data_IF_760452558225
#
_entry.id   IF_760452558225
#
_cell.length_a   1.000
_cell.length_b   1.000
_cell.length_c   1.000
_cell.angle_alpha   90.00
_cell.angle_beta   90.00
_cell.angle_gamma   90.00
#
_symmetry.space_group_name_H-M   'P 1'
#
loop_
_entity.id
_entity.type
_entity.pdbx_description
1 polymer ?
#
# COMPACT_ATOMS: atom_id res chain seq x y z
N UNK A 1 -1.16 -20.97 19.41
CA UNK A 1 -2.34 -20.27 19.72
C UNK A 1 -3.39 -21.07 19.87
N UNK A 2 -4.53 -21.08 20.46
CA UNK A 2 -5.96 -21.63 20.57
C UNK A 2 -6.66 -21.00 19.22
N UNK A 3 -7.46 -21.70 18.65
CA UNK A 3 -7.93 -21.19 17.26
C UNK A 3 -8.62 -20.20 18.10
N UNK A 4 -9.55 -19.92 19.18
CA UNK A 4 -10.65 -18.89 19.92
C UNK A 4 -9.82 -17.59 19.83
N UNK A 5 -8.66 -17.57 19.62
CA UNK A 5 -7.95 -16.11 19.53
C UNK A 5 -8.28 -15.09 18.42
N UNK A 6 -8.28 -13.89 18.61
CA UNK A 6 -8.73 -12.99 17.33
C UNK A 6 -7.63 -13.16 16.87
N UNK A 7 -7.18 -13.39 15.58
CA UNK A 7 -6.27 -13.10 15.17
C UNK A 7 -5.88 -12.14 14.75
N UNK A 8 -6.58 -11.05 13.98
CA UNK A 8 -6.53 -9.51 13.95
C UNK A 8 -5.49 -8.74 14.85
N UNK A 9 -5.70 -9.19 15.84
CA UNK A 9 -4.60 -8.48 17.19
C UNK A 9 -3.18 -8.49 16.73
N UNK A 10 -3.12 -10.20 16.60
CA UNK A 10 -1.43 -10.28 16.11
C UNK A 10 -0.90 -9.51 14.68
N UNK A 11 -2.33 -9.52 13.82
CA UNK A 11 -1.57 -9.07 12.64
C UNK A 11 -1.03 -7.58 12.51
N UNK A 12 -2.05 -7.10 13.12
CA UNK A 12 -2.19 -5.27 13.53
C UNK A 12 -1.14 -4.78 14.15
N UNK A 13 -0.47 -5.98 15.21
CA UNK A 13 0.51 -5.60 16.17
C UNK A 13 1.64 -5.46 15.33
N UNK A 14 2.13 -6.89 13.93
CA UNK A 14 2.83 -6.67 13.25
C UNK A 14 3.19 -5.41 12.14
N UNK A 15 1.65 -5.29 11.72
CA UNK A 15 1.48 -4.48 10.26
C UNK A 15 1.67 -2.80 10.78
N UNK A 16 1.45 -2.71 12.52
CA UNK A 16 2.14 -1.14 13.02
C UNK A 16 3.19 -0.84 13.12
N UNK A 17 4.20 -2.21 13.82
CA UNK A 17 5.90 -2.25 13.71
C UNK A 17 6.15 -2.66 12.66
N UNK A 18 5.76 -2.79 11.54
CA UNK A 18 6.50 -3.04 10.02
C UNK A 18 6.31 -1.71 9.68
N UNK A 19 4.89 -0.96 9.32
CA UNK A 19 5.08 1.01 9.27
C UNK A 19 5.63 1.44 9.74
N UNK A 20 5.59 1.29 11.03
CA UNK A 20 6.53 2.14 12.18
C UNK A 20 8.00 2.22 11.64
N UNK A 21 8.71 1.12 10.88
CA UNK A 21 9.73 1.08 10.70
C UNK A 21 10.32 1.66 9.26
N UNK A 22 9.18 1.29 8.75
CA UNK A 22 9.40 1.64 6.94
C UNK A 22 9.38 3.44 7.38
N UNK A 23 8.70 3.96 7.66
CA UNK A 23 8.23 5.44 8.32
C UNK A 23 9.63 6.24 8.80
N UNK A 24 10.86 5.61 10.01
CA UNK A 24 11.89 5.75 10.10
C UNK A 24 12.80 5.73 9.13
N UNK A 25 13.08 5.00 8.54
CA UNK A 25 13.34 4.85 7.15
C UNK A 25 13.69 5.94 5.77
N UNK A 26 12.56 5.35 5.59
CA UNK A 26 11.57 6.75 4.38
C UNK A 26 11.23 7.99 4.32
N UNK A 27 11.37 8.58 5.88
CA UNK A 27 11.39 10.03 6.30
C UNK A 27 11.79 10.89 5.37
N UNK A 28 12.87 10.32 4.39
CA UNK A 28 13.08 11.75 3.39
C UNK A 28 12.28 11.53 2.61
N UNK A 29 11.56 10.42 2.52
CA UNK A 29 10.76 10.73 0.93
C UNK A 29 9.15 11.11 1.64
N UNK A 30 9.09 12.65 0.96
CA UNK A 30 7.72 13.03 1.18
C UNK A 30 6.24 12.25 0.88
N UNK A 31 5.73 11.17 1.06
CA UNK A 31 5.10 10.48 0.37
C UNK A 31 4.15 10.21 1.33
N UNK A 32 4.44 10.07 2.85
CA UNK A 32 3.48 9.40 3.51
C UNK A 32 3.08 7.84 3.84
N UNK A 33 1.85 7.29 3.56
CA UNK A 33 1.52 6.22 3.53
C UNK A 33 1.13 5.67 1.95
N UNK A 34 1.46 6.56 0.67
CA UNK A 34 1.00 6.43 -0.96
C UNK A 34 1.58 5.59 -1.20
N UNK A 35 3.22 5.05 -0.92
CA UNK A 35 4.13 4.11 -1.83
C UNK A 35 3.36 3.18 -2.24
N UNK A 36 2.67 2.71 -2.06
CA UNK A 36 1.83 1.60 -2.76
C UNK A 36 1.20 2.01 -4.08
N UNK A 37 0.33 2.70 -3.61
CA UNK A 37 -0.04 3.54 -5.04
C UNK A 37 1.25 3.19 -6.24
N UNK A 38 2.21 4.40 -5.60
CA UNK A 38 3.12 4.03 -6.73
C UNK A 38 3.75 2.98 -7.37
N UNK A 39 4.21 1.82 -6.26
CA UNK A 39 4.26 0.45 -6.67
C UNK A 39 3.64 -0.13 -8.07
N UNK A 40 2.51 -0.31 -7.24
CA UNK A 40 1.05 -0.63 -8.35
C UNK A 40 1.33 -0.08 -9.64
N UNK A 41 1.30 1.36 -9.69
CA UNK A 41 1.31 2.02 -10.97
C UNK A 41 2.20 1.96 -11.73
N UNK A 42 3.84 1.27 -11.37
CA UNK A 42 5.41 0.96 -12.03
C UNK A 42 4.96 -0.09 -11.89
N UNK A 43 4.70 -1.26 -11.94
CA UNK A 43 4.06 -2.72 -12.31
C UNK A 43 3.08 -3.32 -13.23
N UNK A 44 2.57 -2.07 -13.60
CA UNK A 44 1.38 -2.13 -14.61
C UNK A 44 0.99 -2.14 -15.66
N UNK A 45 1.10 -2.91 -16.38
CA UNK A 45 1.19 -3.26 -18.07
C UNK A 45 -0.09 -1.65 -18.49
N UNK A 46 -0.89 -1.41 -17.70
CA UNK A 46 -1.72 -0.27 -18.14
C UNK A 46 -2.31 0.23 -17.24
N UNK A 47 -2.79 1.63 -17.49
CA UNK A 47 -2.51 2.98 -16.57
C UNK A 47 -4.48 2.48 -15.97
N UNK A 48 -4.47 2.61 -14.81
CA UNK A 48 -5.05 2.53 -14.02
C UNK A 48 -6.21 4.02 -14.04
N UNK A 49 -7.54 3.40 -13.71
CA UNK A 49 -8.30 4.83 -13.21
C UNK A 49 -8.03 5.12 -11.57
N UNK A 50 -8.14 6.01 -11.09
CA UNK A 50 -8.82 5.91 -9.35
C UNK A 50 -9.52 5.11 -8.92
N UNK A 51 -10.78 4.73 -9.72
CA UNK A 51 -11.70 3.56 -9.33
C UNK A 51 -10.91 2.35 -9.09
N UNK A 52 -10.30 1.90 -10.01
CA UNK A 52 -9.47 0.76 -10.10
C UNK A 52 -8.50 0.35 -9.30
N UNK A 53 -7.64 1.59 -8.91
CA UNK A 53 -6.89 1.75 -7.70
C UNK A 53 -7.50 1.89 -6.50
N UNK A 54 -8.77 1.65 -6.58
CA UNK A 54 -9.47 2.18 -4.82
C UNK A 54 -10.33 0.16 -5.01
N UNK A 55 -10.43 -0.34 -5.66
CA UNK A 55 -10.27 -1.60 -5.92
C UNK A 55 -9.26 -2.43 -5.52
N UNK A 56 -8.32 -1.65 -6.28
CA UNK A 56 -6.81 -2.88 -5.87
C UNK A 56 -6.61 -2.83 -4.78
N UNK A 57 -6.72 -1.80 -3.89
CA UNK A 57 -6.01 -1.46 -2.38
C UNK A 57 -7.28 -1.66 -1.44
N UNK A 58 -8.48 -1.75 -1.74
CA UNK A 58 -9.61 -1.73 -1.36
C UNK A 58 -9.70 -0.92 -0.09
N UNK A 59 -9.60 0.37 -0.59
CA UNK A 59 -10.23 1.95 -0.30
C UNK A 59 -11.04 2.55 -0.34
N UNK A 60 -11.97 3.20 -0.13
CA UNK A 60 -13.46 4.00 -0.52
C UNK A 60 -12.27 5.06 -1.33
N UNK A 61 -13.56 5.11 -1.75
CA UNK A 61 -13.33 6.33 -3.30
C UNK A 61 -13.07 7.67 -2.90
N UNK A 62 -13.47 8.19 -1.68
CA UNK A 62 -12.84 9.66 -1.10
C UNK A 62 -11.60 9.31 -0.91
N UNK A 63 -11.33 8.12 -0.20
CA UNK A 63 -9.65 8.21 0.36
C UNK A 63 -8.85 7.75 -1.16
N UNK A 64 -9.35 7.12 -2.18
CA UNK A 64 -7.96 7.32 -3.14
C UNK A 64 -7.90 8.68 -3.81
N UNK A 65 -9.32 9.39 -3.56
CA UNK A 65 -9.19 10.78 -4.28
C UNK A 65 -8.49 11.34 -3.90
N UNK A 66 -8.02 11.90 -1.71
CA UNK A 66 -6.74 12.41 -1.24
C UNK A 66 -5.73 11.92 -1.40
N UNK A 67 -5.68 10.62 -1.75
CA UNK A 67 -3.95 9.68 -2.23
C UNK A 67 -3.58 10.61 -3.46
N UNK A 68 -4.45 10.73 -4.29
CA UNK A 68 -4.13 10.99 -5.62
C UNK A 68 -3.55 12.31 -5.53
N UNK A 69 -4.59 13.33 -5.28
CA UNK A 69 -4.43 14.78 -4.98
C UNK A 69 -3.23 15.03 -4.39
N UNK A 70 -2.93 14.48 -3.54
CA UNK A 70 -1.60 14.31 -2.21
C UNK A 70 -0.35 13.84 -3.32
N UNK A 71 -0.38 12.55 -3.96
CA UNK A 71 0.75 12.66 -4.98
C UNK A 71 0.53 13.07 -6.02
N UNK A 72 -0.55 13.80 -6.72
CA UNK A 72 -0.02 14.79 -8.09
C UNK A 72 0.29 16.53 -7.31
N UNK A 73 0.00 16.77 -6.04
CA UNK A 73 0.52 18.15 -5.37
C UNK A 73 2.05 17.94 -5.37
N UNK A 74 2.48 16.74 -5.24
CA UNK A 74 4.11 16.71 -4.69
C UNK A 74 4.54 16.42 -6.11
N UNK A 75 3.81 16.28 -7.25
CA UNK A 75 4.81 15.76 -8.62
C UNK A 75 4.78 14.40 -9.02
N UNK A 76 4.08 13.61 -8.24
CA UNK A 76 4.56 12.00 -8.29
C UNK A 76 3.43 11.24 -9.48
N UNK A 77 2.38 11.72 -9.44
CA UNK A 77 1.49 11.49 -10.39
C UNK A 77 0.98 12.42 -11.04
N UNK A 78 0.41 12.04 -12.36
CA UNK A 78 -0.62 12.79 -13.39
C UNK A 78 -1.84 12.35 -13.92
N UNK A 79 -3.11 13.23 -13.66
CA UNK A 79 -3.96 12.58 -14.57
C UNK A 79 -4.45 12.73 -16.26
N UNK A 80 -4.84 12.13 -16.42
CA UNK A 80 -4.15 12.27 -18.14
C UNK A 80 -5.64 11.38 -18.32
N UNK A 81 -6.12 12.25 -19.20
CA UNK A 81 -7.94 11.92 -19.85
C UNK A 81 -7.83 10.89 -21.20
N UNK A 82 -8.78 9.38 -20.61
CA UNK A 82 -8.46 8.45 -21.60
C UNK A 82 -8.68 8.94 -22.92
N UNK A 83 -7.92 8.15 -24.15
CA UNK A 83 -8.23 8.40 -25.54
C UNK A 83 -9.71 8.67 -25.91
N UNK A 84 -10.33 7.16 -25.14
CA UNK A 84 -11.77 6.71 -25.77
C UNK A 84 -12.60 7.20 -24.64
N UNK A 85 -12.48 7.44 -23.39
CA UNK A 85 -13.99 8.55 -23.06
C UNK A 85 -13.33 9.47 -22.05
N UNK A 86 -12.77 10.14 -22.35
CA UNK A 86 -12.66 11.86 -22.00
C UNK A 86 -13.32 11.53 -20.57
N UNK A 87 -14.51 10.89 -20.01
CA UNK A 87 -14.45 11.43 -18.57
C UNK A 87 -13.93 10.41 -17.90
N UNK A 88 -13.13 9.61 -18.06
CA UNK A 88 -11.84 8.62 -17.39
C UNK A 88 -10.68 9.24 -17.20
N UNK A 89 -10.30 9.36 -16.08
CA UNK A 89 -9.04 9.42 -16.41
C UNK A 89 -8.28 8.85 -15.43
N UNK A 90 -6.74 8.67 -16.20
CA UNK A 90 -5.96 7.49 -16.20
C UNK A 90 -4.74 8.07 -15.02
N UNK A 91 -4.26 7.74 -14.39
CA UNK A 91 -3.47 7.91 -13.99
C UNK A 91 -1.91 7.21 -13.85
N UNK A 92 -1.04 8.23 -14.12
CA UNK A 92 0.35 8.27 -14.74
C UNK A 92 1.51 8.44 -13.94
N UNK A 93 2.65 7.71 -13.55
CA UNK A 93 3.94 8.45 -12.89
C UNK A 93 4.64 9.29 -13.76
N UNK A 94 4.79 9.85 -12.78
CA UNK A 94 5.64 11.22 -13.45
C UNK A 94 6.94 10.85 -13.39
N UNK A 95 8.25 11.07 -14.19
CA UNK A 95 9.82 11.07 -13.95
C UNK A 95 10.35 11.04 -12.39
N UNK A 96 9.55 11.98 -11.95
CA UNK A 96 10.12 12.00 -10.16
C UNK A 96 9.94 10.70 -9.31
N UNK A 97 8.68 10.58 -9.47
CA UNK A 97 8.50 9.35 -9.20
C UNK A 97 9.09 7.62 -9.46
N UNK A 98 8.94 7.52 -10.78
CA UNK A 98 9.93 6.68 -11.29
C UNK A 98 11.03 6.53 -10.99
N UNK A 99 11.99 7.56 -10.55
CA UNK A 99 13.13 7.33 -10.11
C UNK A 99 13.17 7.46 -8.52
N UNK A 100 12.03 7.19 -7.65
CA UNK A 100 12.06 6.48 -6.63
C UNK A 100 12.13 5.02 -6.11
N UNK A 101 11.08 4.69 -7.37
CA UNK A 101 10.14 3.23 -6.98
C UNK A 101 11.44 2.14 -6.88
N UNK A 102 12.77 2.59 -7.21
CA UNK A 102 14.24 1.36 -6.93
C UNK A 102 14.40 2.13 -5.29
N UNK A 103 14.47 2.87 -5.00
CA UNK A 103 14.56 3.07 -3.41
C UNK A 103 13.55 2.27 -2.46
N UNK A 104 12.35 2.59 -2.96
CA UNK A 104 11.48 2.31 -2.57
C UNK A 104 11.47 0.73 -2.25
N UNK A 105 11.45 0.23 -2.85
CA UNK A 105 11.67 -1.11 -3.59
C UNK A 105 12.47 -1.91 -2.25
N UNK A 106 14.05 -1.28 -2.29
CA UNK A 106 14.90 -1.55 -1.43
C UNK A 106 15.25 -1.45 -0.23
N UNK A 107 14.15 -0.23 0.52
CA UNK A 107 13.41 -0.23 1.73
C UNK A 107 12.48 -1.38 1.84
N UNK A 108 11.72 -1.48 1.03
CA UNK A 108 10.56 -2.76 1.07
C UNK A 108 11.67 -4.31 1.21
N UNK A 109 12.89 -4.30 0.66
CA UNK A 109 13.43 -5.52 0.69
C UNK A 109 14.30 -5.82 1.87
N UNK A 110 14.93 -4.44 2.38
CA UNK A 110 15.17 -4.79 3.34
C UNK A 110 14.39 -5.09 4.67
N UNK A 111 13.47 -4.45 4.84
CA UNK A 111 12.47 -4.40 6.23
C UNK A 111 11.77 -6.30 6.02
N UNK A 112 11.41 -6.70 4.56
CA UNK A 112 11.14 -7.72 4.52
C UNK A 112 12.34 -8.66 4.81
N UNK A 113 13.38 -8.54 4.61
CA UNK A 113 14.74 -9.61 5.38
C UNK A 113 14.75 -9.20 6.90
N UNK A 114 14.89 -8.17 7.48
CA UNK A 114 14.15 -8.19 8.62
C UNK A 114 13.70 -8.74 9.50
N UNK A 115 11.68 -8.34 9.04
CA UNK A 115 10.67 -9.22 9.35
C UNK A 115 10.41 -10.43 9.34
N UNK A 116 11.77 -11.26 8.24
CA UNK A 116 11.53 -12.68 7.93
C UNK A 116 13.07 -13.20 8.54
N UNK A 117 13.60 -12.59 9.46
CA UNK A 117 14.86 -13.13 10.16
C UNK A 117 14.50 -14.26 10.57
N UNK A 118 15.59 -15.34 10.25
CA UNK A 118 16.11 -16.82 11.15
C UNK A 118 14.26 -17.48 10.91
N UNK A 119 13.79 -16.87 9.72
CA UNK A 119 12.29 -17.57 9.08
C UNK A 119 12.61 -18.49 8.25
N UNK A 120 12.53 -19.58 7.56
CA UNK A 120 12.99 -20.21 6.75
C UNK A 120 12.21 -20.10 5.58
N UNK A 121 12.51 -20.25 4.21
CA UNK A 121 11.93 -19.95 2.61
C UNK A 121 10.67 -20.55 2.89
N UNK A 122 10.41 -21.54 3.20
CA UNK A 122 9.22 -22.30 2.92
C UNK A 122 7.90 -22.29 4.12
N UNK A 123 8.45 -21.76 5.36
CA UNK A 123 7.62 -21.12 6.06
C UNK A 123 6.87 -19.52 5.51
N UNK A 124 8.10 -18.81 4.93
CA UNK A 124 7.31 -17.34 4.05
C UNK A 124 6.81 -17.71 3.51
N UNK A 125 7.15 -18.92 2.50
CA UNK A 125 6.67 -19.08 1.61
C UNK A 125 4.52 -19.54 1.79
N UNK A 126 4.97 -20.22 2.52
CA UNK A 126 2.97 -20.91 3.35
C UNK A 126 2.66 -19.83 3.82
N UNK A 127 3.66 -18.71 4.45
CA UNK A 127 2.80 -17.56 5.48
C UNK A 127 1.82 -16.76 4.54
N UNK A 128 2.95 -16.59 2.99
CA UNK A 128 2.28 -15.89 2.57
C UNK A 128 0.45 -16.41 1.91
N UNK A 129 1.01 -17.80 1.59
CA UNK A 129 -0.47 -18.86 1.03
C UNK A 129 -1.48 -18.41 1.82
N UNK A 130 -1.07 -19.07 3.33
CA UNK A 130 -2.25 -18.71 4.43
C UNK A 130 -2.98 -17.24 4.49
N UNK A 131 -2.23 -16.21 4.13
CA UNK A 131 -2.65 -14.79 4.10
C UNK A 131 -3.80 -14.97 3.05
N UNK A 132 -3.17 -15.11 1.49
CA UNK A 132 -3.95 -15.62 0.39
C UNK A 132 -5.47 -16.45 0.23
N UNK A 133 -5.28 -17.30 1.23
CA UNK A 133 -6.65 -18.18 1.76
C UNK A 133 -7.46 -17.15 2.52
N UNK A 134 -6.59 -16.91 3.36
CA UNK A 134 -7.38 -15.98 4.68
C UNK A 134 -8.29 -14.65 3.60
N UNK A 135 -7.50 -13.97 2.94
CA UNK A 135 -8.44 -12.91 2.19
C UNK A 135 -9.43 -13.42 1.19
N UNK A 136 -8.87 -14.91 0.79
CA UNK A 136 -10.36 -15.55 -0.56
C UNK A 136 -11.78 -15.44 0.39
N UNK A 137 -11.27 -16.42 1.87
CA UNK A 137 -12.53 -16.92 2.80
C UNK A 137 -13.41 -15.44 3.71
N UNK A 138 -12.39 -14.44 3.24
CA UNK A 138 -13.18 -13.46 4.23
C UNK A 138 -13.77 -12.51 2.86
N UNK A 139 -13.65 -12.78 1.49
CA UNK A 139 -14.10 -11.39 1.11
C UNK A 139 -15.28 -11.48 1.08
N UNK A 140 -15.40 -10.12 1.59
CA UNK A 140 -17.32 -9.76 1.89
C UNK A 140 -17.16 -8.39 0.83
N UNK A 141 -18.07 -8.52 0.13
CA UNK A 141 -18.42 -7.09 -0.66
C UNK A 141 -18.37 -5.90 -0.56
N UNK A 142 -18.29 -5.72 1.08
CA UNK A 142 -18.03 -4.48 1.83
C UNK A 142 -17.01 -4.22 2.64
N UNK A 143 -16.11 -4.49 2.27
CA UNK A 143 -14.69 -3.88 2.98
C UNK A 143 -14.23 -2.36 3.69
N UNK A 144 -15.37 -1.76 2.85
CA UNK A 144 -15.03 0.12 2.65
C UNK A 144 -15.14 0.81 4.17
N UNK A 145 -15.71 -0.28 5.20
CA UNK A 145 -16.25 0.60 6.24
C UNK A 145 -14.89 0.71 7.17
N UNK A 146 -13.75 -0.32 7.52
CA UNK A 146 -12.66 -0.39 8.07
C UNK A 146 -11.59 0.51 7.42
N UNK A 147 -11.70 1.85 8.70
CA UNK A 147 -11.02 2.90 8.23
C UNK A 147 -10.45 2.05 9.46
N UNK A 148 -8.76 2.20 9.07
CA UNK A 148 -7.52 2.00 10.27
C UNK A 148 -7.21 3.23 10.22
N UNK A 149 -7.71 3.65 11.35
CA UNK A 149 -7.54 5.23 11.52
C UNK A 149 -5.76 5.28 12.19
N UNK A 150 -4.74 5.15 11.56
CA UNK A 150 -3.40 5.23 12.34
C UNK A 150 -3.62 6.76 12.34
N UNK A 151 -3.65 7.71 13.60
CA UNK A 151 -3.24 8.73 14.25
C UNK A 151 -1.61 8.96 13.98
N UNK A 152 -1.50 10.32 13.26
CA UNK A 152 -0.13 10.69 12.99
C UNK A 152 0.20 10.72 14.31
N UNK A 153 1.53 10.14 14.82
CA UNK A 153 2.38 10.14 16.34
C UNK A 153 2.67 11.64 15.61
N UNK A 154 2.32 12.83 17.23
CA UNK A 154 2.56 14.09 16.82
C UNK A 154 4.21 13.69 17.29
N UNK A 155 5.20 14.54 16.40
CA UNK A 155 6.19 14.60 16.73
C UNK A 155 6.12 16.06 17.72
N UNK A 156 6.06 15.24 18.93
CA UNK A 156 6.50 16.52 20.19
C UNK A 156 8.05 17.20 19.71
N UNK A 157 8.16 18.47 19.41
CA UNK A 157 9.50 18.79 18.95
C UNK A 157 10.11 19.23 20.13
#
# INVERSE_FOLDING_TARGET
MKFEEPIAHPLIQVTKKYLSEFGKIACHIPMERYHYVLLILAEAEELYTQKELAEILQVDKSFMVTMIDYLSAHDFVTREADQHDRRKHLIKLTDKAKKLIPEINLIFKNLNEKAFKNVSKENIGHFFDVLAQMQQNLNTENTHELILDFKKLKHTT
#
